data_IF_479276791659
#
_entry.id   IF_479276791659
#
_cell.length_a   1.000
_cell.length_b   1.000
_cell.length_c   1.000
_cell.angle_alpha   90.00
_cell.angle_beta   90.00
_cell.angle_gamma   90.00
#
_symmetry.space_group_name_H-M   'P 1'
#
loop_
_entity.id
_entity.type
_entity.pdbx_description
1 polymer ?
#
# COMPACT_ATOMS: atom_id res chain seq x y z
N UNK A 1 35.29 15.83 24.66
CA UNK A 1 34.88 15.49 25.36
C UNK A 1 33.29 15.20 24.27
N UNK A 2 33.44 14.04 23.50
CA UNK A 2 32.23 13.86 22.69
C UNK A 2 31.70 12.88 23.32
N UNK A 3 29.91 13.48 23.24
CA UNK A 3 29.08 13.10 23.85
C UNK A 3 28.22 12.13 23.40
N UNK A 4 28.34 11.10 23.13
CA UNK A 4 27.70 9.71 22.37
C UNK A 4 26.13 9.54 23.28
N UNK A 5 25.05 10.41 22.31
CA UNK A 5 23.86 10.28 23.21
C UNK A 5 23.44 8.81 22.48
N UNK A 6 23.55 7.86 23.47
CA UNK A 6 22.66 6.84 23.76
C UNK A 6 21.37 6.46 23.04
N UNK A 7 20.74 6.36 22.04
CA UNK A 7 19.53 6.58 21.78
C UNK A 7 19.07 4.56 22.46
N UNK A 8 18.54 4.62 23.67
CA UNK A 8 18.40 3.46 24.44
C UNK A 8 16.99 3.41 25.31
N UNK A 9 16.04 3.62 24.74
CA UNK A 9 14.97 2.67 25.16
C UNK A 9 13.42 2.58 24.50
N UNK A 10 13.55 1.17 23.51
CA UNK A 10 12.19 0.90 22.92
C UNK A 10 11.54 0.92 24.00
N UNK A 11 10.51 1.80 24.26
CA UNK A 11 8.93 1.86 25.23
C UNK A 11 8.44 0.11 24.69
N UNK A 12 8.62 -0.92 25.64
CA UNK A 12 7.85 -1.79 25.27
C UNK A 12 6.43 -1.58 25.79
N UNK A 13 5.40 -1.43 24.73
CA UNK A 13 4.06 -1.25 25.70
C UNK A 13 3.94 -2.73 25.62
N UNK A 14 3.31 -2.85 27.00
CA UNK A 14 2.94 -4.48 26.85
C UNK A 14 2.04 -4.93 26.00
N UNK A 15 1.85 -5.80 25.22
CA UNK A 15 1.18 -6.51 24.12
C UNK A 15 0.89 -8.05 24.99
N UNK A 16 -0.16 -7.91 25.78
CA UNK A 16 -0.77 -8.58 26.70
C UNK A 16 -2.36 -8.73 25.56
N UNK A 17 -2.01 -9.10 24.41
CA UNK A 17 -3.67 -10.24 23.88
C UNK A 17 -2.81 -10.62 22.71
N UNK A 18 -2.96 -11.78 22.06
CA UNK A 18 -2.63 -12.71 21.06
C UNK A 18 -3.65 -12.27 20.32
N UNK A 19 -3.20 -10.67 19.10
CA UNK A 19 -4.57 -10.52 18.38
C UNK A 19 -4.11 -11.12 16.96
N UNK A 20 -5.45 -11.25 16.61
CA UNK A 20 -5.91 -12.21 15.43
C UNK A 20 -4.26 -11.67 14.41
N UNK A 21 -3.99 -12.60 13.07
CA UNK A 21 -3.40 -12.32 11.91
C UNK A 21 -3.89 -10.62 11.34
N UNK A 22 -3.29 -9.87 11.00
CA UNK A 22 -3.38 -8.71 10.17
C UNK A 22 -4.10 -9.10 8.64
N UNK A 23 -4.98 -8.67 8.31
CA UNK A 23 -5.40 -8.92 7.00
C UNK A 23 -4.56 -8.24 5.67
N UNK A 24 -3.86 -8.15 5.07
CA UNK A 24 -3.42 -6.99 4.14
C UNK A 24 -3.21 -7.36 2.93
N UNK A 25 -4.08 -6.41 2.69
CA UNK A 25 -4.09 -6.29 0.84
C UNK A 25 -2.90 -5.50 -0.01
N UNK A 26 -2.35 -6.45 -0.55
CA UNK A 26 -1.17 -5.83 -1.21
C UNK A 26 -1.95 -5.42 -2.74
N UNK A 27 -1.45 -4.26 -3.50
CA UNK A 27 -1.91 -4.09 -4.72
C UNK A 27 -0.34 -3.84 -5.83
N UNK A 28 -0.42 -4.75 -6.38
CA UNK A 28 0.55 -4.21 -7.54
C UNK A 28 -0.09 -3.90 -8.42
N UNK A 29 0.44 -2.23 -8.52
CA UNK A 29 0.22 -1.64 -9.42
C UNK A 29 0.69 -0.97 -11.06
N UNK A 30 1.54 -2.17 -11.56
CA UNK A 30 1.81 -2.14 -12.69
C UNK A 30 1.33 -3.16 -13.87
N UNK A 31 1.05 -2.69 -15.09
CA UNK A 31 0.41 -3.03 -16.14
C UNK A 31 2.22 -3.64 -17.00
N UNK A 32 3.61 -3.15 -16.68
CA UNK A 32 4.36 -3.52 -17.39
C UNK A 32 4.87 -4.80 -16.38
N UNK A 33 5.13 -6.11 -17.97
CA UNK A 33 5.28 -7.56 -17.14
C UNK A 33 6.38 -7.34 -16.83
N UNK A 34 7.91 -6.53 -16.48
CA UNK A 34 9.22 -6.63 -16.41
C UNK A 34 8.84 -5.31 -14.91
N UNK A 35 7.91 -5.06 -14.28
CA UNK A 35 7.52 -4.28 -13.34
C UNK A 35 8.48 -4.63 -11.97
N UNK A 36 9.22 -3.37 -11.73
CA UNK A 36 9.77 -3.55 -10.33
C UNK A 36 8.80 -3.21 -9.07
N UNK A 37 7.99 -2.54 -9.16
CA UNK A 37 7.07 -2.86 -8.11
C UNK A 37 6.61 -4.10 -7.87
N UNK A 38 6.21 -4.88 -9.09
CA UNK A 38 5.64 -6.26 -8.74
C UNK A 38 6.40 -6.68 -7.98
N UNK A 39 8.17 -6.99 -8.19
CA UNK A 39 9.28 -7.48 -7.99
C UNK A 39 8.83 -7.41 -6.31
N UNK A 40 8.74 -6.09 -5.82
CA UNK A 40 8.41 -5.73 -4.50
C UNK A 40 6.93 -5.51 -3.96
N UNK A 41 6.17 -5.95 -4.83
CA UNK A 41 5.05 -6.74 -4.12
C UNK A 41 5.01 -8.62 -3.83
N UNK A 42 5.53 -9.03 -4.20
CA UNK A 42 5.80 -10.44 -4.55
C UNK A 42 6.66 -10.28 -2.88
N UNK A 43 7.86 -9.60 -3.15
CA UNK A 43 8.73 -9.82 -1.61
C UNK A 43 7.59 -9.27 -0.36
N UNK A 44 7.18 -7.93 -0.15
CA UNK A 44 6.27 -7.36 0.62
C UNK A 44 5.29 -9.13 1.48
N UNK A 45 4.37 -9.89 -0.15
CA UNK A 45 3.62 -10.79 0.19
C UNK A 45 4.12 -12.09 1.08
N UNK A 46 5.98 -12.65 0.85
CA UNK A 46 6.84 -13.53 1.53
C UNK A 46 6.85 -13.23 2.67
N UNK A 47 7.39 -11.87 3.13
CA UNK A 47 7.56 -11.01 4.42
C UNK A 47 6.62 -11.09 5.48
N UNK A 48 5.17 -10.63 4.87
CA UNK A 48 4.02 -10.62 5.78
C UNK A 48 3.55 -12.55 5.75
N UNK A 49 3.49 -12.77 5.32
CA UNK A 49 3.23 -14.16 5.20
C UNK A 49 4.60 -14.74 6.53
N UNK A 50 5.64 -14.49 6.09
CA UNK A 50 6.18 -15.23 7.52
C UNK A 50 6.58 -14.39 9.04
N UNK A 51 5.96 -13.09 8.48
CA UNK A 51 5.50 -12.54 9.77
C UNK A 51 4.27 -12.85 10.75
N UNK A 52 3.74 -14.20 10.03
CA UNK A 52 2.58 -14.97 10.91
C UNK A 52 1.05 -14.07 10.42
N UNK A 53 1.00 -13.21 9.34
CA UNK A 53 0.02 -12.13 8.84
C UNK A 53 -0.45 -12.47 7.54
N UNK A 54 -1.42 -12.23 7.54
CA UNK A 54 -2.49 -12.63 5.54
C UNK A 54 -2.29 -11.97 4.64
N UNK A 55 -1.24 -12.26 3.77
CA UNK A 55 -1.20 -11.36 2.48
C UNK A 55 -2.29 -11.75 1.59
N UNK A 56 -2.62 -10.72 0.95
CA UNK A 56 -3.87 -10.94 -0.36
C UNK A 56 -3.08 -10.02 -1.17
N UNK A 57 -2.29 -10.69 -2.21
CA UNK A 57 -1.52 -10.26 -3.79
C UNK A 57 -2.57 -10.16 -5.11
N UNK A 58 -2.69 -8.78 -4.98
CA UNK A 58 -3.83 -8.64 -6.46
C UNK A 58 -2.94 -8.07 -7.16
N UNK A 59 -2.81 -8.42 -8.76
CA UNK A 59 -2.09 -7.95 -9.30
C UNK A 59 -2.71 -7.31 -10.90
N UNK A 60 -2.38 -5.77 -10.85
CA UNK A 60 -3.99 -5.23 -11.47
C UNK A 60 -3.35 -5.70 -13.10
N UNK A 61 -2.37 -6.01 -13.34
CA UNK A 61 -2.27 -6.91 -14.86
C UNK A 61 -3.10 -8.21 -15.14
N UNK A 62 -2.92 -8.59 -14.07
CA UNK A 62 -3.57 -10.11 -14.14
C UNK A 62 -5.16 -9.75 -13.92
N UNK A 63 -5.60 -8.93 -13.08
CA UNK A 63 -6.56 -8.56 -12.91
C UNK A 63 -7.70 -7.76 -14.38
N UNK A 64 -6.79 -7.19 -15.13
CA UNK A 64 -7.21 -6.78 -16.82
C UNK A 64 -8.25 -5.75 -16.71
N UNK A 65 -8.35 -4.95 -15.55
CA UNK A 65 -9.38 -4.08 -15.36
C UNK A 65 -9.36 -2.90 -16.37
N UNK A 66 -10.44 -2.39 -17.27
CA UNK A 66 -10.28 -1.51 -18.29
C UNK A 66 -10.33 0.29 -17.36
N UNK A 67 -9.63 0.84 -18.40
CA UNK A 67 -9.63 1.92 -17.73
C UNK A 67 -10.78 2.69 -17.18
N UNK A 68 -10.35 3.41 -16.01
CA UNK A 68 -11.78 3.90 -15.28
C UNK A 68 -12.63 5.33 -16.11
N UNK A 69 -13.64 4.71 -16.13
CA UNK A 69 -15.04 5.42 -17.20
C UNK A 69 -16.09 5.95 -16.56
N UNK A 70 -16.02 5.63 -15.31
CA UNK A 70 -17.02 5.74 -14.67
C UNK A 70 -18.34 5.01 -14.41
N UNK A 71 -18.51 3.87 -15.17
CA UNK A 71 -19.62 2.95 -15.88
C UNK A 71 -19.45 1.94 -15.89
N UNK A 72 -18.87 0.96 -16.88
CA UNK A 72 -18.18 -0.03 -17.23
C UNK A 72 -17.39 -0.92 -16.36
N UNK A 73 -16.54 0.11 -15.96
CA UNK A 73 -15.98 -0.56 -15.37
C UNK A 73 -16.09 -1.59 -14.03
N UNK A 74 -17.37 -0.91 -13.34
CA UNK A 74 -18.03 -1.74 -12.78
C UNK A 74 -18.61 -3.01 -12.65
N UNK A 75 -18.58 -3.47 -14.08
CA UNK A 75 -19.26 -4.63 -14.30
C UNK A 75 -18.57 -5.71 -14.77
N UNK A 76 -17.43 -4.66 -14.51
CA UNK A 76 -16.19 -6.24 -15.04
C UNK A 76 -15.96 -7.25 -13.93
N UNK A 77 -15.52 -8.47 -14.00
CA UNK A 77 -16.07 -8.88 -13.17
C UNK A 77 -15.22 -9.56 -12.46
N UNK A 78 -13.55 -8.90 -12.19
CA UNK A 78 -12.59 -9.03 -11.56
C UNK A 78 -13.05 -7.49 -10.25
N UNK A 79 -14.08 -6.57 -10.66
CA UNK A 79 -14.25 -5.54 -9.64
C UNK A 79 -14.66 -6.01 -8.53
N UNK A 80 -15.88 -6.82 -8.28
CA UNK A 80 -16.66 -6.98 -7.19
C UNK A 80 -15.55 -6.99 -6.56
N UNK A 81 -14.27 -8.81 -6.92
CA UNK A 81 -13.36 -9.41 -5.84
C UNK A 81 -12.11 -7.93 -5.75
N UNK A 82 -11.97 -7.55 -5.95
CA UNK A 82 -11.22 -6.29 -5.94
C UNK A 82 -11.30 -5.06 -4.94
N UNK A 83 -12.82 -4.67 -5.02
CA UNK A 83 -13.37 -3.93 -4.23
C UNK A 83 -13.54 -4.57 -2.63
N UNK A 84 -14.24 -6.05 -2.86
CA UNK A 84 -13.89 -6.74 -1.62
C UNK A 84 -12.76 -6.67 -0.80
N UNK A 85 -11.94 -6.84 -1.57
CA UNK A 85 -10.33 -7.13 -1.01
C UNK A 85 -9.88 -6.01 -0.18
N UNK A 86 -10.23 -5.22 -1.31
CA UNK A 86 -9.23 -3.57 0.10
C UNK A 86 -10.72 -3.34 0.90
N UNK A 87 -12.00 -3.37 0.15
CA UNK A 87 -12.78 -3.02 1.51
C UNK A 87 -12.69 -3.63 3.13
N UNK A 88 -12.37 -5.12 2.87
CA UNK A 88 -12.27 -6.02 3.84
C UNK A 88 -10.87 -6.37 4.59
N UNK A 89 -10.14 -5.84 4.11
CA UNK A 89 -8.64 -5.60 4.85
C UNK A 89 -8.34 -4.65 6.20
N UNK A 90 -7.35 -5.01 6.51
CA UNK A 90 -7.14 -4.42 7.93
C UNK A 90 -6.42 -3.43 7.26
N UNK A 91 -5.47 -2.93 6.27
CA UNK A 91 -4.66 -2.25 5.54
C UNK A 91 -4.07 -2.69 4.52
N UNK A 92 -3.85 -1.44 3.60
CA UNK A 92 -3.05 -1.71 2.21
C UNK A 92 -1.82 -1.62 1.48
N UNK A 93 -1.17 -2.27 0.95
CA UNK A 93 0.02 -1.83 0.57
C UNK A 93 -0.03 -1.58 -1.15
N UNK A 94 0.06 -0.37 -1.40
CA UNK A 94 0.54 -0.01 -2.87
C UNK A 94 2.05 -0.12 -3.24
N UNK A 95 1.96 -0.86 -4.02
CA UNK A 95 3.27 -1.11 -4.55
C UNK A 95 3.34 -0.34 -6.32
N UNK A 96 3.89 0.21 -6.08
CA UNK A 96 2.88 1.62 -7.54
C UNK A 96 4.34 1.72 -8.22
N UNK A 97 4.63 1.60 -9.84
CA UNK A 97 5.55 2.28 -10.57
C UNK A 97 5.25 4.07 -10.50
N UNK A 98 6.45 5.09 -10.61
CA UNK A 98 6.70 6.19 -10.86
C UNK A 98 7.25 6.54 -12.35
N UNK A 99 6.13 6.93 -12.93
CA UNK A 99 6.19 7.58 -14.33
C UNK A 99 6.23 8.95 -13.69
N UNK A 100 6.88 9.89 -14.60
CA UNK A 100 6.72 11.63 -15.05
C UNK A 100 6.05 11.99 -13.60
N UNK A 101 6.95 11.87 -12.59
CA UNK A 101 6.76 12.23 -10.97
C UNK A 101 5.58 11.80 -10.41
N UNK A 102 4.79 11.45 -11.16
CA UNK A 102 3.36 10.70 -10.43
C UNK A 102 3.11 9.22 -10.37
N UNK A 103 2.25 8.34 -9.98
CA UNK A 103 2.54 6.92 -9.67
C UNK A 103 1.72 7.00 -11.25
N UNK A 104 1.87 5.67 -11.31
CA UNK A 104 1.20 5.24 -12.60
C UNK A 104 -0.24 5.33 -13.00
N UNK A 105 -0.53 5.36 -14.13
CA UNK A 105 -2.23 5.66 -14.48
C UNK A 105 -2.98 4.64 -14.29
N UNK A 106 -2.83 3.31 -14.03
CA UNK A 106 -3.76 1.81 -13.25
C UNK A 106 -3.54 2.09 -11.75
N UNK A 107 -2.57 2.77 -10.86
CA UNK A 107 -2.80 2.91 -9.68
C UNK A 107 -3.92 4.36 -9.43
N UNK A 108 -4.13 5.32 -10.26
CA UNK A 108 -5.26 6.21 -9.63
C UNK A 108 -6.01 5.24 -10.78
N UNK A 109 -6.55 4.74 -11.57
CA UNK A 109 -7.71 4.04 -11.71
C UNK A 109 -8.16 3.08 -11.16
N UNK A 110 -7.19 2.40 -10.34
CA UNK A 110 -7.97 1.51 -9.40
C UNK A 110 -8.37 2.36 -8.63
N UNK A 111 -7.89 3.14 -7.75
CA UNK A 111 -8.69 4.41 -6.85
C UNK A 111 -9.84 5.11 -7.29
N UNK A 112 -10.05 5.26 -8.44
CA UNK A 112 -10.98 6.23 -8.61
C UNK A 112 -12.19 4.94 -8.86
N UNK A 113 -11.81 3.64 -9.35
CA UNK A 113 -12.79 2.74 -9.44
C UNK A 113 -13.68 2.32 -8.07
N UNK A 114 -12.33 2.17 -7.72
CA UNK A 114 -13.03 1.66 -5.61
C UNK A 114 -13.15 2.90 -4.78
N UNK A 115 -12.59 3.56 -5.21
CA UNK A 115 -12.87 5.01 -4.22
C UNK A 115 -14.63 5.41 -4.43
N UNK A 116 -15.14 5.15 -5.80
CA UNK A 116 -15.92 5.71 -6.04
C UNK A 116 -17.54 5.94 -4.98
N UNK A 117 -18.24 6.53 -4.61
CA UNK A 117 -19.16 6.00 -4.08
C UNK A 117 -20.51 6.49 -5.16
N UNK A 118 -21.69 5.59 -5.35
CA UNK A 118 -22.44 5.92 -6.24
C UNK A 118 -24.15 5.50 -5.78
N UNK A 119 -25.08 5.63 -6.65
CA UNK A 119 -26.02 4.99 -6.76
C UNK A 119 -26.18 3.42 -6.13
N UNK A 120 -27.32 3.09 -5.04
CA UNK A 120 -27.67 1.68 -5.05
C UNK A 120 -26.69 1.35 -3.61
N UNK A 121 -25.62 2.86 -3.41
CA UNK A 121 -25.55 2.48 -1.45
C UNK A 121 -24.22 1.96 -1.85
N UNK A 122 -23.22 2.38 -3.07
CA UNK A 122 -21.80 2.09 -2.87
C UNK A 122 -21.10 2.71 -2.42
N UNK A 123 -20.27 2.25 -0.77
CA UNK A 123 -19.63 3.07 -0.28
C UNK A 123 -17.74 2.66 -0.79
N UNK A 124 -16.83 3.82 -0.81
CA UNK A 124 -15.62 3.57 -0.84
C UNK A 124 -15.07 2.26 -0.47
N UNK A 125 -14.34 1.79 -1.06
CA UNK A 125 -13.42 0.27 -0.22
C UNK A 125 -12.54 1.13 0.53
N UNK A 126 -11.87 2.07 0.56
CA UNK A 126 -10.79 3.25 0.90
C UNK A 126 -10.89 3.68 2.61
N UNK A 127 -11.89 4.23 3.25
CA UNK A 127 -12.53 4.45 4.14
C UNK A 127 -11.45 4.04 5.87
N UNK A 128 -10.67 5.04 5.89
CA UNK A 128 -10.34 4.68 7.60
C UNK A 128 -9.26 3.62 6.92
N UNK A 129 -8.48 3.07 6.10
CA UNK A 129 -7.58 1.82 5.52
C UNK A 129 -6.36 2.75 6.13
N UNK A 130 -5.62 1.92 6.66
CA UNK A 130 -4.04 2.42 7.22
C UNK A 130 -3.64 1.57 5.64
N UNK A 131 -2.38 2.98 4.57
CA UNK A 131 -1.92 2.65 3.68
C UNK A 131 -1.01 2.87 3.44
N UNK A 132 0.07 1.82 3.12
CA UNK A 132 1.49 2.14 2.65
C UNK A 132 1.98 2.71 1.64
N UNK A 133 2.70 3.00 1.08
CA UNK A 133 3.36 2.88 -0.64
C UNK A 133 4.81 2.04 -0.33
N UNK A 134 5.04 1.46 -1.45
CA UNK A 134 5.94 0.87 -2.08
C UNK A 134 6.45 1.43 -3.53
N UNK A 135 7.05 1.95 -3.80
CA UNK A 135 7.41 3.16 -4.71
C UNK A 135 8.42 2.28 -6.09
N UNK A 136 8.64 2.38 -6.88
CA UNK A 136 9.54 2.06 -8.11
C UNK A 136 10.12 3.04 -8.70
N UNK A 137 10.61 3.58 -9.09
CA UNK A 137 10.88 4.77 -10.21
C UNK A 137 12.33 4.51 -10.51
N UNK A 138 12.45 5.39 -11.74
CA UNK A 138 13.91 5.67 -12.47
C UNK A 138 15.02 6.30 -11.68
N UNK A 139 14.91 7.42 -11.36
CA UNK A 139 15.67 8.28 -10.83
C UNK A 139 15.25 8.65 -9.73
N UNK A 140 16.24 8.93 -8.45
CA UNK A 140 16.48 8.84 -7.03
C UNK A 140 15.74 10.29 -6.49
N UNK A 141 15.81 11.24 -7.13
CA UNK A 141 15.00 12.43 -6.77
C UNK A 141 13.25 12.41 -6.68
N UNK A 142 13.10 11.75 -7.51
CA UNK A 142 11.26 11.35 -7.35
C UNK A 142 10.56 10.80 -6.59
N UNK A 143 11.32 10.38 -4.93
CA UNK A 143 10.90 9.82 -4.23
C UNK A 143 9.63 10.24 -3.41
N UNK A 144 9.16 11.15 -3.52
CA UNK A 144 7.74 12.06 -3.13
C UNK A 144 6.87 12.43 -3.91
N UNK A 145 6.98 11.27 -5.27
CA UNK A 145 6.24 11.19 -6.62
C UNK A 145 4.85 10.91 -5.98
N UNK A 146 5.00 9.95 -4.86
CA UNK A 146 3.02 9.45 -4.65
C UNK A 146 2.61 10.27 -3.51
N UNK A 147 3.29 11.53 -3.04
CA UNK A 147 2.87 12.50 -2.36
C UNK A 147 1.38 13.11 -2.06
N UNK A 148 1.09 13.59 -3.77
CA UNK A 148 -0.47 14.03 -4.28
C UNK A 148 -1.29 12.76 -4.21
N UNK A 149 -1.02 11.49 -4.42
CA UNK A 149 -1.90 10.68 -3.75
C UNK A 149 -1.94 10.42 -2.91
N UNK A 150 -0.79 10.20 -2.00
CA UNK A 150 -0.69 9.87 -0.24
C UNK A 150 -2.13 10.91 0.12
N UNK A 151 -2.05 12.27 -0.52
CA UNK A 151 -3.04 13.63 0.68
C UNK A 151 -4.57 13.21 -0.24
N UNK A 152 -4.66 12.50 -1.42
CA UNK A 152 -5.46 12.36 -1.90
C UNK A 152 -6.40 11.24 -0.94
N UNK A 153 -5.82 10.51 -0.80
CA UNK A 153 -6.23 9.22 -0.07
C UNK A 153 -6.89 9.71 1.52
N UNK A 154 -5.91 10.27 1.70
CA UNK A 154 -5.88 11.39 3.22
C UNK A 154 -7.52 12.10 3.23
N UNK A 155 -7.26 12.87 2.33
CA UNK A 155 -8.39 13.77 2.45
C UNK A 155 -10.00 13.34 1.93
N UNK A 156 -10.27 12.73 0.90
CA UNK A 156 -11.07 11.97 0.74
C UNK A 156 -11.72 10.80 1.65
N UNK A 157 -10.73 9.66 1.33
CA UNK A 157 -11.15 8.45 2.10
C UNK A 157 -10.91 8.38 3.24
N UNK A 158 -10.29 9.09 4.05
CA UNK A 158 -10.04 9.64 5.70
C UNK A 158 -8.91 8.49 5.99
N UNK A 159 -7.95 8.22 4.97
CA UNK A 159 -6.95 7.09 4.99
C UNK A 159 -6.03 7.24 6.44
N UNK A 160 -4.94 6.59 6.71
CA UNK A 160 -3.83 6.73 7.54
C UNK A 160 -2.96 6.03 6.94
N UNK A 161 -2.19 7.16 6.47
CA UNK A 161 -0.84 7.09 5.82
C UNK A 161 0.08 6.73 6.87
N UNK A 162 0.94 5.67 6.36
CA UNK A 162 2.33 4.79 6.90
C UNK A 162 3.21 5.87 6.57
N UNK A 163 3.91 6.77 7.81
CA UNK A 163 5.19 8.03 7.26
C UNK A 163 6.72 7.17 6.40
N UNK A 164 6.50 6.04 6.78
CA UNK A 164 7.64 5.00 5.98
C UNK A 164 7.29 4.63 4.76
N UNK A 165 7.39 5.47 3.63
CA UNK A 165 6.85 4.66 2.46
C UNK A 165 8.51 4.33 1.91
N UNK A 166 8.34 3.18 1.23
CA UNK A 166 9.99 2.41 0.63
C UNK A 166 9.96 3.21 -0.71
N UNK A 167 11.20 3.68 -0.91
CA UNK A 167 11.55 4.20 -2.69
C UNK A 167 12.88 3.28 -3.22
N UNK A 168 12.23 2.12 -4.30
CA UNK A 168 13.73 1.97 -4.98
C UNK A 168 13.65 2.54 -6.22
N UNK A 169 14.44 3.45 -6.47
CA UNK A 169 15.15 3.89 -8.04
C UNK A 169 16.23 2.56 -8.15
N UNK A 170 16.79 3.47 -10.39
CA UNK A 170 17.68 2.04 -10.38
C UNK A 170 18.61 1.51 -9.27
N UNK A 171 19.68 2.49 -8.70
CA UNK A 171 20.88 2.05 -8.13
C UNK A 171 20.24 0.83 -6.55
N UNK A 172 18.92 0.95 -6.49
CA UNK A 172 18.63 -0.01 -5.68
C UNK A 172 18.57 -1.67 -6.57
N UNK A 173 19.08 -1.79 -7.37
CA UNK A 173 18.83 -3.18 -8.13
C UNK A 173 19.83 -3.73 -8.61
N UNK A 174 20.15 -5.10 -8.45
CA UNK A 174 21.24 -5.47 -8.72
C UNK A 174 21.82 -6.15 -10.18
N UNK A 175 22.64 -6.00 -10.99
CA UNK A 175 22.51 -6.82 -11.97
C UNK A 175 21.81 -7.46 -12.73
N UNK A 176 21.30 -8.55 -12.18
CA UNK A 176 20.39 -9.80 -12.28
C UNK A 176 18.85 -9.44 -12.67
N UNK A 177 18.70 -7.99 -11.74
CA UNK A 177 17.35 -7.58 -11.98
C UNK A 177 16.24 -7.29 -10.35
N UNK A 178 17.46 -8.29 -9.32
CA UNK A 178 17.03 -9.03 -7.91
C UNK A 178 16.98 -7.58 -7.09
N UNK A 179 16.61 -7.58 -6.09
CA UNK A 179 16.53 -6.16 -4.93
C UNK A 179 17.64 -6.36 -4.05
N UNK A 180 18.44 -4.74 -3.82
CA UNK A 180 19.61 -4.93 -2.67
C UNK A 180 19.34 -5.33 -1.47
N UNK A 181 19.97 -6.09 -1.18
CA UNK A 181 20.33 -6.07 0.54
C UNK A 181 19.48 -4.81 1.36
N UNK A 182 20.09 -3.68 1.18
CA UNK A 182 19.62 -2.35 1.72
C UNK A 182 18.41 -2.12 1.22
N UNK A 183 17.82 -2.60 0.20
CA UNK A 183 16.23 -2.41 -0.37
C UNK A 183 15.26 -3.46 0.32
N UNK A 184 16.02 -4.33 0.21
CA UNK A 184 15.02 -5.45 1.01
C UNK A 184 14.87 -5.12 2.54
N UNK A 185 15.85 -4.21 3.22
CA UNK A 185 16.26 -3.98 4.74
C UNK A 185 14.84 -2.75 4.92
N UNK A 186 15.42 -1.96 3.88
CA UNK A 186 13.95 -0.67 4.18
C UNK A 186 12.36 -1.42 3.79
N UNK A 187 12.46 -2.42 2.72
CA UNK A 187 11.26 -2.68 2.61
C UNK A 187 10.64 -3.27 3.73
N UNK A 188 11.30 -4.32 4.81
CA UNK A 188 11.03 -4.92 6.14
C UNK A 188 10.81 -4.33 6.67
N UNK A 189 11.69 -3.06 7.19
CA UNK A 189 11.31 -2.27 8.24
C UNK A 189 9.60 -1.40 7.70
N UNK A 190 9.85 -0.80 6.72
CA UNK A 190 8.49 -0.38 6.63
C UNK A 190 6.90 -0.99 6.58
N UNK A 191 7.44 -2.24 6.44
CA UNK A 191 6.23 -3.51 6.46
C UNK A 191 6.16 -3.63 7.91
N UNK A 192 6.90 -3.64 8.97
CA UNK A 192 6.83 -3.67 10.30
C UNK A 192 6.21 -2.82 10.70
N UNK A 193 6.54 -1.46 10.73
CA UNK A 193 5.77 -0.07 10.89
C UNK A 193 4.02 -0.15 10.19
N UNK A 194 3.78 -0.87 8.74
CA UNK A 194 2.51 -1.03 8.35
C UNK A 194 1.63 -1.82 9.21
N UNK A 195 2.25 -3.00 9.63
CA UNK A 195 1.88 -4.09 10.61
C UNK A 195 1.62 -3.43 12.00
N UNK A 196 2.26 -2.72 12.72
CA UNK A 196 2.21 -2.42 13.94
C UNK A 196 1.12 -1.20 13.65
N UNK A 197 0.67 -0.11 13.01
CA UNK A 197 -0.35 0.85 12.69
C UNK A 197 -1.49 0.33 12.54
N UNK A 198 -1.55 -1.27 11.38
CA UNK A 198 -2.57 -1.37 10.94
C UNK A 198 -3.27 -2.34 12.27
N UNK A 199 -2.57 -2.70 13.22
CA UNK A 199 -3.04 -3.62 13.96
C UNK A 199 -3.07 -2.38 15.71
N UNK A 200 -2.70 -1.28 15.86
CA UNK A 200 -3.17 -0.42 16.66
C UNK A 200 -4.74 0.35 16.35
N UNK A 201 -4.57 0.40 15.12
CA UNK A 201 -5.78 1.09 14.14
C UNK A 201 -6.93 0.46 14.15
N UNK A 202 -6.78 -0.55 13.78
CA UNK A 202 -7.71 -1.87 14.20
C UNK A 202 -8.89 -1.54 15.16
N UNK A 203 -8.62 -1.48 16.36
CA UNK A 203 -9.29 -1.60 17.31
C UNK A 203 -10.48 -0.30 17.76
N UNK A 204 -9.56 0.80 16.49
CA UNK A 204 -10.34 2.12 16.76
C UNK A 204 -11.42 1.99 15.79
N UNK A 205 -13.04 1.98 16.38
CA UNK A 205 -14.03 2.32 15.56
C UNK A 205 -14.19 3.64 15.08
N UNK A 206 -13.76 4.14 13.82
CA UNK A 206 -14.11 5.11 13.30
C UNK A 206 -15.56 5.62 12.65
N UNK A 207 -15.47 6.59 13.34
CA UNK A 207 -17.01 7.09 12.68
C UNK A 207 -16.77 8.15 11.63
N UNK A 208 -16.56 7.73 10.61
CA UNK A 208 -16.51 8.54 8.91
C UNK A 208 -17.83 9.43 9.06
N UNK A 209 -18.69 10.05 9.64
CA UNK A 209 -19.79 10.85 9.70
C UNK A 209 -19.55 11.74 8.69
N UNK A 210 -18.18 12.15 8.27
CA UNK A 210 -17.87 13.11 7.34
C UNK A 210 -18.40 12.80 5.28
N UNK A 211 -19.62 13.32 4.97
CA UNK A 211 -19.50 12.81 3.82
C UNK A 211 -18.07 13.95 3.24
N UNK A 212 -18.11 13.34 2.09
CA UNK A 212 -17.60 13.68 0.88
C UNK A 212 -17.96 14.62 -0.05
#
# INVERSE_FOLDING_TARGET
>A
MQGQLVFNQRARFPMSHVSRPSNITILSCSLDPESRSRIMAREAERLIKEGGHEPKLLDLRDLGLPSFDNSDCYNHPAFAGLHAAIRDSDGVLLCVPIYNWSIGSAAKGLMEATGATGEGGRLSAWFDKVVTFACAGGLPHSYMAYGPTAMSLMLDFKCIINPYAVYASTRDWLQNGAMSQSLRDRLDKTLAVKIELTRLLRARTYRSGWEV
#
